data_IF_140534959161
#
_entry.id   IF_140534959161
#
_cell.length_a   1.000
_cell.length_b   1.000
_cell.length_c   1.000
_cell.angle_alpha   90.00
_cell.angle_beta   90.00
_cell.angle_gamma   90.00
#
_symmetry.space_group_name_H-M   'P 1'
#
loop_
_entity.id
_entity.type
_entity.pdbx_description
1 polymer ?
#
# COMPACT_ATOMS: atom_id res chain seq x y z
N UNK A 1 -4.32 3.51 -10.78
CA UNK A 1 -4.47 4.72 -10.17
C UNK A 1 -5.16 5.46 -8.98
N UNK A 2 -4.97 6.18 -8.27
CA UNK A 2 -6.13 6.98 -6.99
C UNK A 2 -6.05 8.39 -6.64
N UNK A 3 -6.69 8.90 -6.87
CA UNK A 3 -6.86 10.51 -6.40
C UNK A 3 -6.94 10.93 -5.09
N UNK A 4 -6.63 11.63 -4.39
CA UNK A 4 -7.17 11.95 -2.99
C UNK A 4 -6.98 13.45 -2.91
N UNK A 5 -7.57 13.77 -1.59
CA UNK A 5 -7.61 15.13 -1.24
C UNK A 5 -6.05 15.20 0.03
N UNK A 6 -5.55 16.42 -1.07
CA UNK A 6 -4.35 16.91 -0.63
C UNK A 6 -4.85 18.22 0.99
N UNK A 7 -4.66 17.54 2.24
CA UNK A 7 -5.51 19.39 2.86
C UNK A 7 -4.76 20.24 3.44
N UNK A 8 -3.26 19.94 3.23
CA UNK A 8 -2.27 21.07 3.11
C UNK A 8 -2.26 21.92 2.30
N UNK A 9 -2.65 21.43 0.90
CA UNK A 9 -2.57 22.09 0.36
C UNK A 9 -3.72 22.54 -0.31
N UNK A 10 -4.83 22.20 -0.30
CA UNK A 10 -6.33 21.87 -0.55
C UNK A 10 -6.64 21.91 -2.15
N UNK A 11 -5.94 20.74 -2.49
CA UNK A 11 -5.92 20.20 -3.71
C UNK A 11 -6.09 18.48 -3.78
N UNK A 12 -6.27 18.13 -5.17
CA UNK A 12 -6.25 16.74 -5.03
C UNK A 12 -4.77 16.47 -6.31
N UNK A 13 -4.82 15.28 -5.49
CA UNK A 13 -3.77 14.69 -5.88
C UNK A 13 -3.79 13.28 -6.92
N UNK A 14 -3.18 12.65 -7.76
CA UNK A 14 -2.68 11.63 -8.19
C UNK A 14 -1.65 11.36 -8.55
N UNK A 15 -1.08 10.32 -8.72
CA UNK A 15 -0.27 9.22 -8.96
C UNK A 15 -0.48 8.45 -10.31
N UNK A 16 0.42 8.64 -11.09
CA UNK A 16 0.54 7.28 -12.27
C UNK A 16 1.60 7.11 -12.38
N UNK A 17 1.65 5.61 -12.96
CA UNK A 17 3.02 4.99 -13.43
C UNK A 17 2.79 4.67 -14.63
N UNK A 18 3.96 5.05 -15.33
CA UNK A 18 4.31 4.68 -16.94
C UNK A 18 5.18 3.81 -17.45
N UNK A 19 5.32 3.01 -18.17
CA UNK A 19 5.48 2.01 -18.67
C UNK A 19 7.52 1.98 -18.88
N UNK A 20 7.79 3.08 -19.01
CA UNK A 20 9.23 3.17 -18.98
C UNK A 20 9.86 3.12 -17.15
N UNK A 21 8.97 3.02 -16.30
CA UNK A 21 9.59 2.69 -14.59
C UNK A 21 10.13 4.13 -14.31
N UNK A 22 8.04 5.34 -14.69
CA UNK A 22 8.57 6.51 -14.08
C UNK A 22 7.23 6.81 -13.52
N UNK A 23 6.88 7.08 -11.96
CA UNK A 23 6.02 7.81 -11.43
C UNK A 23 5.66 9.26 -11.30
N UNK A 24 4.41 9.44 -11.58
CA UNK A 24 4.13 11.11 -12.30
C UNK A 24 3.30 11.67 -11.44
N UNK A 25 3.49 12.63 -10.77
CA UNK A 25 1.88 13.81 -10.03
C UNK A 25 1.68 14.56 -10.49
N UNK A 26 0.35 14.49 -10.38
CA UNK A 26 -0.62 15.43 -10.76
C UNK A 26 -1.52 16.22 -9.94
N UNK A 27 -1.80 17.33 -9.89
CA UNK A 27 -2.80 18.30 -9.05
C UNK A 27 -3.82 18.15 -9.91
N UNK A 28 -5.17 18.58 -9.11
CA UNK A 28 -6.44 18.96 -9.69
C UNK A 28 -6.75 19.92 -8.17
N UNK A 29 -7.49 20.89 -8.96
CA UNK A 29 -8.87 21.79 -7.93
C UNK A 29 -10.08 21.12 -8.05
N UNK A 30 -10.49 20.07 -9.12
CA UNK A 30 -11.89 20.19 -9.38
C UNK A 30 -12.07 18.83 -9.95
N UNK A 31 -11.27 18.00 -9.85
CA UNK A 31 -11.05 16.72 -10.33
C UNK A 31 -11.05 16.27 -12.42
N UNK A 32 -10.97 17.75 -13.10
CA UNK A 32 -11.09 17.41 -14.24
C UNK A 32 -10.17 17.73 -14.98
N UNK A 33 -9.63 18.56 -14.51
CA UNK A 33 -8.18 18.99 -15.33
C UNK A 33 -7.04 18.90 -13.85
N UNK A 34 -6.15 18.50 -14.91
CA UNK A 34 -4.84 17.96 -13.74
C UNK A 34 -4.21 18.79 -14.50
N UNK A 35 -3.06 18.99 -13.87
CA UNK A 35 -1.66 19.74 -14.04
C UNK A 35 -0.34 18.24 -13.19
N UNK A 36 0.43 18.25 -14.19
CA UNK A 36 1.61 17.56 -14.05
C UNK A 36 2.51 18.46 -13.15
N UNK A 37 2.89 17.79 -11.63
CA UNK A 37 3.81 18.39 -10.87
C UNK A 37 5.21 18.05 -10.99
N UNK A 38 5.78 16.63 -10.96
CA UNK A 38 6.60 16.48 -10.33
C UNK A 38 7.21 14.84 -11.42
N UNK A 39 7.84 14.31 -11.85
CA UNK A 39 7.73 12.73 -12.04
C UNK A 39 9.18 12.77 -11.03
N UNK A 40 9.05 10.92 -10.77
CA UNK A 40 10.39 10.94 -10.21
C UNK A 40 10.41 8.89 -10.75
N UNK A 41 11.88 8.92 -11.30
CA UNK A 41 11.87 7.79 -12.05
C UNK A 41 12.75 6.45 -10.97
N UNK A 42 12.32 5.36 -11.27
CA UNK A 42 12.64 3.99 -10.61
C UNK A 42 13.90 4.39 -10.19
N UNK A 43 14.89 4.31 -11.18
CA UNK A 43 16.34 5.20 -10.72
C UNK A 43 16.80 5.72 -9.37
N UNK A 44 15.68 7.13 -9.10
CA UNK A 44 15.81 7.66 -8.13
C UNK A 44 15.36 7.08 -6.86
N UNK A 45 14.46 6.35 -6.93
CA UNK A 45 14.11 5.61 -5.89
C UNK A 45 14.89 4.57 -5.50
N UNK A 46 16.67 4.02 -5.96
CA UNK A 46 17.08 3.44 -5.46
C UNK A 46 16.97 1.52 -6.06
N UNK A 47 16.05 1.71 -7.20
CA UNK A 47 15.28 0.41 -7.73
C UNK A 47 16.48 0.21 -8.99
N UNK A 48 16.61 -1.08 -9.15
CA UNK A 48 17.07 -1.46 -10.44
C UNK A 48 16.69 -2.06 -11.00
N UNK A 49 15.78 -2.56 -10.85
CA UNK A 49 14.83 -3.74 -11.83
C UNK A 49 13.03 -3.10 -11.80
N UNK A 50 12.82 -2.26 -12.64
CA UNK A 50 11.26 -1.82 -13.19
C UNK A 50 10.46 -2.84 -12.51
N UNK A 51 10.53 -3.77 -13.00
CA UNK A 51 9.30 -4.75 -12.89
C UNK A 51 9.41 -5.28 -11.08
N UNK A 52 10.02 -4.75 -10.34
CA UNK A 52 10.14 -4.79 -8.17
C UNK A 52 9.18 -3.88 -8.07
N UNK A 53 8.72 -2.97 -9.11
CA UNK A 53 8.05 -1.72 -8.81
C UNK A 53 7.05 -0.98 -9.62
N UNK A 54 6.14 -2.01 -10.17
CA UNK A 54 5.53 -1.10 -11.06
C UNK A 54 4.04 -1.21 -10.96
N UNK A 55 2.75 -0.65 -11.55
CA UNK A 55 1.41 -0.55 -11.43
C UNK A 55 0.84 -0.82 -10.02
N UNK A 56 -0.47 -0.42 -10.55
CA UNK A 56 -1.15 0.40 -9.30
C UNK A 56 -1.21 1.14 -8.30
N UNK A 57 0.19 2.23 -8.94
CA UNK A 57 0.77 3.18 -7.76
C UNK A 57 -0.47 3.74 -6.53
N UNK A 58 -0.43 3.96 -5.66
CA UNK A 58 -0.84 4.61 -4.64
C UNK A 58 -0.08 5.25 -3.60
N UNK A 59 -0.31 6.70 -3.18
CA UNK A 59 0.60 7.49 -2.30
C UNK A 59 -0.60 7.79 -1.35
N UNK A 60 0.06 7.48 0.50
CA UNK A 60 -0.63 7.43 1.31
C UNK A 60 0.02 8.18 2.12
N UNK A 61 -0.30 8.48 3.47
CA UNK A 61 0.20 9.22 5.10
C UNK A 61 -0.03 8.23 5.92
N UNK A 62 0.99 7.45 6.68
CA UNK A 62 0.76 6.72 7.58
C UNK A 62 1.43 7.32 8.84
N UNK A 63 0.89 6.98 9.76
CA UNK A 63 1.64 7.90 11.33
C UNK A 63 2.62 6.36 11.82
N UNK A 64 3.74 6.87 12.36
CA UNK A 64 4.71 5.96 12.97
C UNK A 64 4.41 5.85 14.32
N UNK A 65 4.02 4.31 14.63
CA UNK A 65 3.37 3.91 15.94
C UNK A 65 2.23 4.75 16.17
N UNK A 66 1.20 4.98 15.46
CA UNK A 66 0.40 5.70 16.46
C UNK A 66 0.46 7.04 16.34
N UNK A 67 1.85 7.60 16.29
CA UNK A 67 1.72 8.85 16.55
C UNK A 67 1.89 9.99 15.49
N UNK A 68 0.56 10.95 15.22
CA UNK A 68 0.09 11.46 14.23
C UNK A 68 1.37 12.55 14.03
N UNK A 69 1.81 13.36 14.84
CA UNK A 69 3.09 14.14 14.41
C UNK A 69 4.07 13.92 13.76
N UNK A 70 4.49 12.43 14.17
CA UNK A 70 5.66 11.48 13.44
C UNK A 70 5.36 10.78 12.21
N UNK A 71 4.86 11.28 11.18
CA UNK A 71 4.43 10.44 9.98
C UNK A 71 5.24 9.76 8.69
N UNK A 72 4.89 9.17 7.94
CA UNK A 72 5.72 9.01 6.94
C UNK A 72 4.59 9.16 5.76
N UNK A 73 5.08 9.68 4.14
CA UNK A 73 4.66 9.17 3.29
C UNK A 73 4.84 7.79 2.42
N UNK A 74 4.22 7.11 2.04
CA UNK A 74 4.43 5.64 1.37
C UNK A 74 3.62 6.10 -0.24
N UNK A 75 4.51 5.40 -0.55
CA UNK A 75 4.42 5.29 -1.93
C UNK A 75 4.28 4.01 -2.49
N UNK A 76 3.45 3.52 -2.93
CA UNK A 76 3.78 2.15 -3.00
C UNK A 76 3.20 1.36 -4.53
N UNK A 77 3.63 0.11 -4.72
CA UNK A 77 2.90 -0.33 -6.24
C UNK A 77 2.42 -1.76 -6.25
N UNK A 78 1.52 -2.46 -6.87
CA UNK A 78 0.73 -3.51 -6.88
C UNK A 78 1.17 -4.70 -6.36
N UNK A 79 2.61 -4.84 -6.52
CA UNK A 79 3.08 -6.07 -5.63
C UNK A 79 3.35 -5.93 -4.20
N UNK A 80 2.96 -4.99 -3.44
CA UNK A 80 2.99 -4.18 -2.03
C UNK A 80 4.26 -4.02 -1.88
N UNK A 81 5.14 -3.82 -2.54
CA UNK A 81 6.40 -2.85 -2.30
C UNK A 81 6.11 -1.76 -2.27
N UNK A 82 6.80 -0.87 -1.48
CA UNK A 82 6.69 0.75 -1.22
C UNK A 82 8.19 1.42 -0.58
N UNK A 83 8.28 2.45 -1.03
CA UNK A 83 9.13 3.61 -0.20
C UNK A 83 8.76 4.20 0.23
N UNK A 84 9.26 4.67 1.98
CA UNK A 84 9.01 6.03 2.54
C UNK A 84 9.50 6.90 1.95
N UNK A 85 9.02 8.01 2.54
CA UNK A 85 9.42 9.33 2.26
C UNK A 85 8.58 10.25 2.37
N UNK A 86 8.84 12.02 2.48
CA UNK A 86 7.57 12.91 2.45
C UNK A 86 6.83 13.41 1.22
N UNK A 87 6.01 14.04 1.11
CA UNK A 87 5.60 14.61 0.15
C UNK A 87 4.67 15.75 0.75
N UNK A 88 5.15 17.01 -0.29
CA UNK A 88 4.98 18.26 -0.15
C UNK A 88 3.27 18.29 -1.26
N UNK A 89 2.78 17.60 -1.65
CA UNK A 89 1.30 17.83 -2.19
C UNK A 89 1.32 17.81 -3.79
N UNK A 90 3.10 18.36 -4.00
CA UNK A 90 3.25 18.20 -5.27
C UNK A 90 4.49 16.73 -5.67
N UNK A 91 5.26 16.94 -4.92
CA UNK A 91 6.40 16.44 -4.74
C UNK A 91 6.93 15.17 -3.76
N UNK A 92 7.19 13.92 -4.12
CA UNK A 92 7.72 13.01 -3.42
C UNK A 92 9.14 12.86 -3.19
N UNK A 93 9.81 12.93 -2.36
CA UNK A 93 11.01 12.66 -1.40
C UNK A 93 11.40 11.26 -0.95
N UNK A 94 11.90 10.25 -1.40
CA UNK A 94 12.11 9.30 -0.97
C UNK A 94 13.14 9.25 0.11
N UNK A 95 12.94 8.79 1.10
CA UNK A 95 14.31 8.41 2.29
C UNK A 95 14.68 7.12 2.42
N UNK A 96 13.52 6.10 2.44
CA UNK A 96 13.81 5.20 2.36
C UNK A 96 13.46 4.34 1.09
N UNK A 97 14.60 2.99 0.48
CA UNK A 97 14.25 2.71 -0.74
C UNK A 97 13.53 1.28 -0.17
N UNK A 98 13.75 0.25 -1.57
CA UNK A 98 12.60 -0.57 -1.69
C UNK A 98 12.53 -1.17 -0.69
N UNK A 99 11.13 -1.57 -0.29
CA UNK A 99 10.99 -2.46 1.10
C UNK A 99 9.76 -3.16 0.84
N UNK A 100 9.59 -4.37 1.33
CA UNK A 100 8.31 -5.06 0.82
C UNK A 100 7.97 -5.32 2.35
N UNK A 101 6.67 -5.49 2.19
CA UNK A 101 5.63 -6.49 3.48
C UNK A 101 4.70 -7.41 3.11
N UNK A 102 4.76 -7.79 2.13
CA UNK A 102 4.22 -8.74 1.05
C UNK A 102 5.10 -9.94 0.90
N UNK A 103 5.77 -11.36 1.45
CA UNK A 103 6.15 -12.39 1.76
C UNK A 103 5.27 -13.03 0.47
N UNK A 104 4.29 -13.28 0.18
CA UNK A 104 3.51 -14.60 -0.30
C UNK A 104 4.01 -13.91 -2.68
N UNK A 105 3.29 -14.53 -3.11
CA UNK A 105 3.51 -15.19 -4.58
C UNK A 105 2.08 -14.62 -5.38
N UNK A 106 1.32 -14.84 -4.46
CA UNK A 106 -0.60 -14.46 -4.75
C UNK A 106 -0.77 -13.01 -4.70
N UNK A 107 -0.27 -11.72 -4.41
CA UNK A 107 -0.67 -10.74 -3.70
C UNK A 107 -0.60 -9.50 -4.81
N UNK A 108 -1.48 -9.33 -5.63
CA UNK A 108 -1.26 -8.20 -6.31
C UNK A 108 -2.66 -7.16 -6.73
N UNK A 109 -1.92 -5.76 -7.50
CA UNK A 109 -2.88 -4.34 -7.52
C UNK A 109 -3.91 -4.40 -6.62
N UNK A 110 -2.79 -4.50 -4.92
CA UNK A 110 -3.58 -3.67 -3.85
C UNK A 110 -4.03 -2.42 -3.77
N UNK A 111 -5.50 -2.06 -3.01
CA UNK A 111 -5.45 -0.91 -3.34
C UNK A 111 -5.97 -0.32 -1.82
N UNK A 112 -6.16 0.56 -1.42
CA UNK A 112 -6.65 0.65 -0.07
C UNK A 112 -7.96 1.72 0.19
N UNK A 113 -9.06 1.48 0.77
CA UNK A 113 -10.48 2.13 0.77
C UNK A 113 -10.32 3.71 1.21
N UNK A 114 -11.06 4.35 0.21
CA UNK A 114 -11.25 5.69 0.52
C UNK A 114 -12.07 6.31 1.25
N UNK A 115 -12.53 7.01 1.83
CA UNK A 115 -13.63 7.54 2.62
C UNK A 115 -13.75 6.68 4.41
N UNK A 116 -12.09 6.14 4.61
CA UNK A 116 -12.74 5.69 5.61
C UNK A 116 -13.26 6.47 6.92
N UNK A 117 -14.02 6.48 8.10
CA UNK A 117 -14.25 7.38 9.40
C UNK A 117 -13.30 8.17 9.50
N UNK A 118 -12.97 9.53 9.57
CA UNK A 118 -11.95 9.80 10.30
C UNK A 118 -11.63 9.32 11.67
N UNK A 119 -12.73 8.93 12.30
CA UNK A 119 -12.86 8.28 14.20
C UNK A 119 -12.56 6.93 13.85
N UNK A 120 -12.12 6.18 12.89
CA UNK A 120 -11.66 4.90 12.70
C UNK A 120 -10.29 5.08 12.23
N UNK A 121 -10.10 5.68 11.22
CA UNK A 121 -8.88 6.30 11.06
C UNK A 121 -7.42 5.59 10.77
N UNK A 122 -8.18 4.18 10.33
CA UNK A 122 -7.53 3.09 9.66
C UNK A 122 -7.07 3.17 8.42
N UNK A 123 -6.19 2.67 7.72
CA UNK A 123 -5.93 2.40 6.54
C UNK A 123 -6.36 1.08 6.31
N UNK A 124 -6.99 0.74 5.48
CA UNK A 124 -7.64 -0.52 5.20
C UNK A 124 -7.30 -1.08 3.57
N UNK A 125 -6.63 -2.05 3.30
CA UNK A 125 -6.39 -2.53 2.46
C UNK A 125 -6.94 -3.47 1.80
N UNK A 126 -7.23 -4.17 0.83
CA UNK A 126 -7.32 -5.63 -0.35
C UNK A 126 -6.68 -5.51 -1.36
N UNK A 127 -6.45 -6.51 -1.76
CA UNK A 127 -5.80 -7.26 -3.15
C UNK A 127 -6.42 -8.26 -3.70
N UNK A 128 -5.69 -8.41 -4.67
CA UNK A 128 -5.86 -9.27 -5.91
C UNK A 128 -5.17 -10.93 -5.31
N UNK A 129 -5.85 -11.66 -4.99
CA UNK A 129 -5.20 -12.92 -4.96
C UNK A 129 -5.57 -13.93 -6.27
N UNK A 130 -4.10 -13.93 -6.31
CA UNK A 130 -3.67 -14.37 -8.22
C UNK A 130 -3.86 -16.00 -7.30
N UNK A 131 -4.94 -16.98 -7.47
CA UNK A 131 -4.73 -18.38 -6.47
C UNK A 131 -5.78 -19.13 -7.77
N UNK A 132 -5.93 -20.26 -8.27
CA UNK A 132 -6.52 -21.00 -8.82
C UNK A 132 -7.18 -21.97 -8.00
N UNK A 133 -8.86 -21.93 -8.50
CA UNK A 133 -9.75 -22.94 -7.60
C UNK A 133 -10.16 -24.13 -8.59
N UNK A 134 -9.48 -25.05 -8.78
CA UNK A 134 -9.90 -26.52 -9.71
C UNK A 134 -11.36 -26.89 -9.23
N UNK A 135 -12.03 -26.85 -10.60
CA UNK A 135 -13.36 -27.54 -10.50
C UNK A 135 -14.63 -26.58 -9.45
N UNK A 136 -14.37 -25.19 -9.62
CA UNK A 136 -14.79 -24.26 -9.25
C UNK A 136 -15.59 -23.57 -10.36
N UNK A 137 -16.86 -23.08 -10.01
CA UNK A 137 -17.21 -22.05 -11.59
C UNK A 137 -16.76 -20.95 -11.09
N UNK A 138 -15.62 -20.33 -10.72
CA UNK A 138 -14.72 -19.30 -10.38
C UNK A 138 -13.60 -19.42 -10.27
N UNK A 139 -12.65 -17.99 -10.87
CA UNK A 139 -10.99 -18.46 -10.48
C UNK A 139 -10.77 -17.32 -9.71
N UNK A 140 -9.40 -17.05 -8.87
CA UNK A 140 -8.97 -16.11 -8.75
C UNK A 140 -9.84 -14.79 -7.17
N UNK A 141 -9.12 -14.76 -6.43
CA UNK A 141 -10.10 -13.94 -5.43
C UNK A 141 -9.52 -13.09 -4.49
N UNK A 142 -10.15 -12.25 -3.94
CA UNK A 142 -10.19 -11.16 -3.23
C UNK A 142 -9.56 -11.77 -1.96
N UNK A 143 -8.31 -10.83 -1.32
CA UNK A 143 -8.03 -11.21 -0.36
C UNK A 143 -8.52 -10.58 1.00
N UNK A 144 -8.11 -10.96 1.72
CA UNK A 144 -9.52 -10.41 3.30
C UNK A 144 -8.67 -9.06 3.37
N UNK A 145 -9.24 -7.89 3.72
CA UNK A 145 -8.87 -6.85 4.55
C UNK A 145 -8.03 -6.77 5.71
N UNK A 146 -7.14 -5.79 5.32
CA UNK A 146 -6.15 -5.70 6.31
C UNK A 146 -5.65 -4.06 6.74
N UNK A 147 -5.57 -3.91 7.84
CA UNK A 147 -5.00 -2.58 8.19
C UNK A 147 -3.33 -2.68 8.42
N UNK A 148 -3.41 -1.15 7.74
CA UNK A 148 -1.98 -0.92 7.38
C UNK A 148 -1.50 0.30 8.63
N UNK A 149 -0.31 -0.10 8.94
CA UNK A 149 0.61 0.83 10.20
C UNK A 149 1.95 0.90 9.76
N UNK A 150 2.42 1.86 9.87
CA UNK A 150 3.80 2.25 10.30
C UNK A 150 4.66 1.70 11.86
N UNK A 151 5.43 0.98 11.75
CA UNK A 151 6.19 0.77 13.26
C UNK A 151 7.97 0.84 12.97
N UNK A 152 8.11 1.64 14.26
CA UNK A 152 9.69 1.17 14.38
C UNK A 152 10.20 0.16 14.56
N UNK A 153 11.05 -0.42 14.18
CA UNK A 153 11.65 -2.13 14.46
C UNK A 153 13.44 -1.75 14.72
N UNK A 154 13.86 -2.90 14.53
CA UNK A 154 15.14 -2.92 14.77
C UNK A 154 15.85 -2.90 13.69
N UNK A 155 15.06 -2.94 12.40
CA UNK A 155 15.40 -2.84 10.94
C UNK A 155 15.16 -1.46 10.19
N UNK A 156 14.80 -0.01 11.52
CA UNK A 156 14.09 0.91 10.68
C UNK A 156 12.54 0.85 10.86
N UNK A 157 11.72 1.74 9.84
CA UNK A 157 10.37 2.21 10.04
C UNK A 157 10.23 0.87 8.77
N UNK A 158 9.07 0.07 9.50
CA UNK A 158 8.61 -0.79 8.37
C UNK A 158 6.90 -0.88 8.54
N UNK A 159 5.94 -0.85 7.02
CA UNK A 159 4.39 -1.15 7.20
C UNK A 159 4.37 -2.89 7.72
N UNK A 160 3.44 -2.78 8.48
CA UNK A 160 3.23 -3.96 9.00
C UNK A 160 0.93 -4.24 8.98
N UNK A 161 0.92 -5.46 7.68
CA UNK A 161 -0.67 -5.49 7.26
C UNK A 161 -1.11 -6.70 8.51
N UNK A 162 -2.36 -5.76 9.06
CA UNK A 162 -3.01 -6.91 10.15
C UNK A 162 -4.38 -7.31 9.42
N UNK A 163 -4.46 -8.60 9.83
CA UNK A 163 -6.07 -8.59 9.36
C UNK A 163 -7.11 -7.54 10.49
N UNK A 164 -8.23 -7.22 9.70
CA UNK A 164 -9.36 -6.23 10.22
C UNK A 164 -9.84 -7.42 11.34
N UNK A 165 -10.01 -6.74 12.47
CA UNK A 165 -10.98 -7.30 13.32
C UNK A 165 -12.67 -8.15 12.56
N UNK A 166 -13.21 -7.00 12.05
CA UNK A 166 -14.45 -7.71 11.89
C UNK A 166 -14.03 -9.31 10.84
N UNK A 167 -13.05 -9.35 10.57
CA UNK A 167 -13.12 -10.69 10.14
C UNK A 167 -13.32 -11.97 11.01
N UNK A 168 -13.33 -11.19 12.35
CA UNK A 168 -13.67 -12.31 13.24
C UNK A 168 -15.28 -12.44 13.47
N UNK A 169 -15.87 -11.71 12.90
CA UNK A 169 -17.54 -11.74 12.71
C UNK A 169 -17.94 -13.12 11.96
N UNK A 170 -17.17 -13.62 10.95
CA UNK A 170 -17.53 -14.12 10.17
C UNK A 170 -16.48 -15.93 11.20
N UNK A 171 -16.21 -15.62 12.33
CA UNK A 171 -15.96 -17.32 12.78
C UNK A 171 -17.49 -17.57 12.84
N UNK A 172 -17.32 -19.15 12.63
CA UNK A 172 -18.57 -20.12 13.30
C UNK A 172 -17.49 -20.94 14.31
N UNK A 173 -16.61 -20.96 14.52
CA UNK A 173 -16.04 -21.73 15.63
C UNK A 173 -14.25 -21.73 15.63
N UNK A 174 -13.91 -20.91 16.50
CA UNK A 174 -11.98 -21.07 16.55
C UNK A 174 -11.57 -22.33 17.60
N UNK A 175 -10.53 -22.73 16.70
CA UNK A 175 -9.33 -24.08 17.19
C UNK A 175 -8.34 -23.16 18.04
N UNK A 176 -7.71 -23.45 18.54
CA UNK A 176 -6.54 -22.68 19.01
C UNK A 176 -5.34 -24.07 19.36
N UNK A 177 -4.07 -23.75 18.29
CA UNK A 177 -3.01 -24.50 18.84
C UNK A 177 -1.84 -23.89 19.45
N UNK A 178 -1.25 -23.97 20.27
CA UNK A 178 -0.11 -23.80 20.97
C UNK A 178 1.53 -24.57 20.59
N UNK A 179 2.73 -24.12 20.24
CA UNK A 179 3.88 -25.04 20.48
C UNK A 179 3.83 -25.67 18.62
N UNK A 180 3.83 -25.31 17.99
CA UNK A 180 3.49 -25.78 16.39
C UNK A 180 5.14 -25.60 16.10
N UNK A 181 5.89 -26.47 15.62
CA UNK A 181 6.88 -26.30 14.92
C UNK A 181 6.50 -26.33 13.38
N UNK A 182 6.62 -25.42 12.28
CA UNK A 182 6.92 -25.83 11.33
C UNK A 182 7.88 -26.10 10.77
N UNK A 183 8.52 -27.36 9.98
CA UNK A 183 9.47 -27.48 9.51
C UNK A 183 9.76 -26.54 7.66
N UNK A 184 10.79 -26.38 7.57
CA UNK A 184 11.17 -26.48 5.66
C UNK A 184 10.41 -27.83 5.05
N UNK A 185 9.72 -27.25 4.28
CA UNK A 185 9.26 -28.19 2.91
C UNK A 185 7.90 -29.06 3.71
N UNK A 186 6.77 -28.58 4.84
CA UNK A 186 5.99 -29.03 5.19
C UNK A 186 4.57 -28.17 5.03
#
# INVERSE_FOLDING_TARGET
>A
PKAFWYEAGQHWVIVLYLDHGAFVFFTSDDLKEWKQQSTIEIEDLGISEVAAFEDCPELFELPIDGNRVNSKWVLYAGSGDYVLGDFDGKKFIPEIGLLKYNHGDCFYASQTFNNVPTEDGRRIQMAWGIVDFPEMPFNQMMTFPVSLTLRNTTNGVRIFANPVNEIEKLYDSVKSYSDIEILPDE
#
